data_IF_700990334623
#
_entry.id   IF_700990334623
#
_cell.length_a   1.000
_cell.length_b   1.000
_cell.length_c   1.000
_cell.angle_alpha   90.00
_cell.angle_beta   90.00
_cell.angle_gamma   90.00
#
_symmetry.space_group_name_H-M   'P 1'
#
loop_
_entity.id
_entity.type
_entity.pdbx_description
1 polymer ?
#
# COMPACT_ATOMS: atom_id res chain seq x y z
N UNK A 1 5.37 -11.93 -16.64
CA UNK A 1 4.27 -11.77 -15.80
C UNK A 1 3.62 -10.63 -16.13
N UNK A 2 3.91 -9.41 -15.90
CA UNK A 2 3.38 -8.00 -16.48
C UNK A 2 2.82 -7.82 -17.78
N UNK A 3 3.44 -8.30 -18.62
CA UNK A 3 3.11 -7.87 -20.18
C UNK A 3 1.66 -8.42 -20.26
N UNK A 4 0.85 -9.24 -19.66
CA UNK A 4 -0.16 -10.31 -19.99
C UNK A 4 -0.93 -9.04 -19.48
N UNK A 5 -1.19 -8.63 -18.34
CA UNK A 5 -1.92 -7.10 -17.85
C UNK A 5 -2.17 -5.97 -18.29
N UNK A 6 -1.51 -5.88 -19.63
CA UNK A 6 -1.57 -4.43 -20.58
C UNK A 6 -2.10 -4.60 -21.95
N UNK A 7 -2.82 -5.98 -22.47
CA UNK A 7 -3.49 -5.47 -23.84
C UNK A 7 -4.17 -4.97 -23.46
N UNK A 8 -4.23 -2.73 -23.83
CA UNK A 8 -4.93 -2.06 -23.38
C UNK A 8 -6.30 -2.32 -24.91
N UNK A 9 -7.45 -2.50 -23.87
CA UNK A 9 -8.53 -2.78 -24.91
C UNK A 9 -9.57 -1.17 -24.68
N UNK A 10 -10.08 -0.61 -26.71
CA UNK A 10 -10.69 0.05 -26.73
C UNK A 10 -12.29 -0.60 -25.89
N UNK A 11 -12.66 0.02 -24.91
CA UNK A 11 -14.11 -0.17 -23.88
C UNK A 11 -15.12 0.77 -23.88
N UNK A 12 -16.29 0.71 -23.62
CA UNK A 12 -17.39 1.71 -23.31
C UNK A 12 -16.36 1.92 -21.80
N UNK A 13 -16.89 3.82 -21.45
CA UNK A 13 -16.61 4.30 -20.12
C UNK A 13 -17.19 3.57 -18.97
N UNK A 14 -18.00 2.83 -18.96
CA UNK A 14 -19.18 1.81 -18.35
C UNK A 14 -18.47 0.17 -18.07
N UNK A 15 -17.35 0.44 -18.79
CA UNK A 15 -16.99 -1.35 -18.76
C UNK A 15 -15.93 -1.49 -17.60
N UNK A 16 -16.08 -2.68 -17.01
CA UNK A 16 -14.72 -3.12 -15.72
C UNK A 16 -13.51 -2.67 -16.26
N UNK A 17 -12.81 -2.23 -15.49
CA UNK A 17 -10.84 -1.57 -15.55
C UNK A 17 -10.26 -2.61 -15.89
N UNK A 18 -10.83 -3.45 -14.96
CA UNK A 18 -10.15 -4.94 -15.32
C UNK A 18 -11.11 -6.26 -15.76
N UNK A 19 -10.62 -6.91 -16.60
CA UNK A 19 -11.77 -8.18 -17.31
C UNK A 19 -10.64 -9.28 -17.72
N UNK A 20 -11.17 -11.01 -17.98
CA UNK A 20 -10.51 -11.73 -18.37
C UNK A 20 -10.44 -11.52 -19.56
N UNK A 21 -9.77 -12.15 -20.89
CA UNK A 21 -9.91 -12.48 -22.08
C UNK A 21 -10.96 -12.90 -22.64
N UNK A 22 -12.25 -13.19 -21.92
CA UNK A 22 -13.36 -13.42 -22.54
C UNK A 22 -14.50 -12.70 -21.94
N UNK A 23 -14.21 -11.19 -21.98
CA UNK A 23 -14.84 -10.45 -21.42
C UNK A 23 -15.51 -10.69 -20.22
N UNK A 24 -15.07 -11.58 -18.73
CA UNK A 24 -15.95 -11.54 -18.01
C UNK A 24 -14.86 -10.73 -17.15
N UNK A 25 -15.68 -10.46 -15.90
CA UNK A 25 -14.85 -9.27 -14.60
C UNK A 25 -14.38 -9.55 -14.07
N UNK A 26 -13.46 -9.77 -12.93
CA UNK A 26 -12.33 -10.14 -11.91
C UNK A 26 -13.68 -9.75 -10.86
N UNK A 27 -14.28 -11.05 -9.92
CA UNK A 27 -14.91 -11.71 -8.77
C UNK A 27 -13.71 -11.44 -7.36
N UNK A 28 -13.90 -11.25 -6.56
CA UNK A 28 -13.19 -10.73 -5.38
C UNK A 28 -12.38 -12.23 -4.94
N UNK A 29 -13.10 -12.94 -5.43
CA UNK A 29 -12.60 -14.74 -5.04
C UNK A 29 -11.22 -14.98 -5.60
N UNK A 30 -11.22 -14.40 -7.27
CA UNK A 30 -10.46 -14.77 -8.27
C UNK A 30 -9.10 -13.80 -7.87
N UNK A 31 -9.63 -12.75 -7.59
CA UNK A 31 -8.37 -11.70 -6.97
C UNK A 31 -8.01 -12.39 -6.00
N UNK A 32 -8.39 -12.91 -5.10
CA UNK A 32 -7.98 -13.12 -3.38
C UNK A 32 -6.88 -14.44 -3.87
N UNK A 33 -6.94 -15.52 -4.86
CA UNK A 33 -6.72 -16.56 -5.73
C UNK A 33 -5.53 -16.21 -6.16
N UNK A 34 -5.67 -15.04 -6.59
CA UNK A 34 -4.40 -14.14 -7.50
C UNK A 34 -2.86 -14.47 -6.30
N UNK A 35 -3.68 -13.18 -5.48
CA UNK A 35 -2.92 -12.96 -4.29
C UNK A 35 -2.00 -14.08 -3.64
N UNK A 36 -2.98 -15.20 -3.14
CA UNK A 36 -2.59 -16.58 -2.90
C UNK A 36 -1.43 -17.05 -3.72
N UNK A 37 -1.82 -16.94 -5.01
CA UNK A 37 -1.09 -17.47 -5.83
C UNK A 37 0.70 -16.92 -5.86
N UNK A 38 0.76 -15.34 -5.47
CA UNK A 38 1.55 -14.51 -5.74
C UNK A 38 2.56 -14.63 -4.25
N UNK A 39 2.09 -15.30 -2.83
CA UNK A 39 2.35 -15.06 -1.60
C UNK A 39 3.22 -16.93 -1.96
N UNK A 40 2.56 -17.84 -2.22
CA UNK A 40 3.13 -18.88 -2.25
C UNK A 40 4.28 -19.29 -3.29
N UNK A 41 4.25 -18.52 -4.63
CA UNK A 41 5.78 -18.44 -5.12
C UNK A 41 6.46 -17.55 -4.82
N UNK A 42 6.10 -16.69 -3.67
CA UNK A 42 7.76 -16.05 -3.04
C UNK A 42 8.29 -17.02 -1.81
N UNK A 43 7.54 -18.02 -1.26
CA UNK A 43 7.85 -18.81 -0.49
C UNK A 43 7.64 -18.25 0.85
N UNK A 44 6.20 -17.66 0.83
CA UNK A 44 5.98 -17.31 2.32
C UNK A 44 4.58 -17.96 2.53
N UNK A 45 4.41 -17.66 4.18
CA UNK A 45 3.09 -18.74 4.17
C UNK A 45 2.06 -18.51 4.17
N UNK A 46 1.28 -18.60 3.72
CA UNK A 46 -0.44 -18.45 3.08
C UNK A 46 -1.15 -17.68 4.62
N UNK A 47 -1.05 -18.58 5.44
CA UNK A 47 -1.68 -18.15 6.68
C UNK A 47 -1.77 -16.93 7.42
N UNK A 48 -0.49 -16.34 7.12
CA UNK A 48 0.29 -15.07 7.68
C UNK A 48 -0.37 -13.79 7.35
N UNK A 49 -0.82 -14.45 5.88
CA UNK A 49 -1.21 -13.08 4.78
C UNK A 49 -2.84 -12.91 4.43
N UNK A 50 -3.06 -12.24 4.43
CA UNK A 50 -4.81 -11.97 4.02
C UNK A 50 -5.07 -10.68 3.14
N UNK A 51 -5.93 -10.41 2.13
CA UNK A 51 -6.18 -9.73 1.84
C UNK A 51 -5.88 -8.06 2.11
N UNK A 52 -6.11 -8.02 3.29
CA UNK A 52 -5.92 -6.45 4.56
C UNK A 52 -4.68 -6.58 3.95
N UNK A 53 -3.38 -7.46 4.26
CA UNK A 53 -2.29 -7.74 4.72
C UNK A 53 -1.75 -6.59 3.01
N UNK A 54 -2.09 -7.16 2.21
CA UNK A 54 -1.82 -6.67 0.62
C UNK A 54 -2.17 -4.92 0.83
N UNK A 55 -3.51 -4.37 1.31
CA UNK A 55 -3.63 -3.09 1.68
C UNK A 55 -2.97 -2.20 2.59
N UNK A 56 -2.53 -3.34 3.57
CA UNK A 56 -1.76 -2.76 4.95
C UNK A 56 -0.27 -2.25 4.51
N UNK A 57 0.06 -3.10 3.81
CA UNK A 57 1.60 -3.10 2.82
C UNK A 57 1.52 -2.24 2.11
N UNK A 58 0.96 -2.29 0.85
CA UNK A 58 0.52 -0.70 0.07
C UNK A 58 0.61 0.35 0.31
N UNK A 59 -0.27 0.68 1.70
CA UNK A 59 -0.01 1.86 2.79
C UNK A 59 0.82 2.35 3.59
N UNK A 60 1.37 1.31 4.02
CA UNK A 60 3.35 1.15 4.75
C UNK A 60 3.81 1.61 3.63
N UNK A 61 3.72 1.21 2.19
CA UNK A 61 5.17 1.08 1.02
C UNK A 61 5.26 2.58 0.83
N UNK A 62 3.58 2.90 0.26
CA UNK A 62 3.23 4.66 0.14
C UNK A 62 4.06 5.36 1.02
N UNK A 63 3.55 5.46 2.03
CA UNK A 63 3.99 6.29 3.30
C UNK A 63 5.65 6.07 3.31
N UNK A 64 6.54 5.06 3.11
CA UNK A 64 7.85 5.04 3.48
C UNK A 64 8.51 5.76 2.15
N UNK A 65 7.75 5.70 0.93
CA UNK A 65 8.27 6.25 -0.19
C UNK A 65 8.50 7.94 0.29
N UNK A 66 7.96 8.65 1.05
CA UNK A 66 7.42 10.10 1.44
C UNK A 66 6.27 11.02 0.73
N UNK A 67 5.05 9.89 0.64
CA UNK A 67 3.92 9.85 -0.23
C UNK A 67 3.14 11.13 1.24
N UNK A 68 2.49 12.50 0.75
CA UNK A 68 1.73 12.74 1.68
C UNK A 68 0.52 12.16 2.16
N UNK A 69 0.00 12.13 3.35
CA UNK A 69 -1.01 11.40 3.86
C UNK A 69 -2.05 11.49 2.72
N UNK A 70 -2.73 12.52 2.46
CA UNK A 70 -3.89 12.83 1.03
C UNK A 70 -3.13 11.87 0.09
N UNK A 71 -2.27 11.45 -0.73
CA UNK A 71 -1.82 10.75 -1.62
C UNK A 71 -1.71 9.39 -1.08
N UNK A 72 -1.83 9.08 -0.23
CA UNK A 72 -1.67 7.72 0.46
C UNK A 72 -3.51 7.16 0.94
N UNK A 73 -3.83 8.42 1.17
CA UNK A 73 -5.39 8.26 1.52
C UNK A 73 -6.07 7.75 0.48
N UNK A 74 -5.53 8.92 -0.78
CA UNK A 74 -6.55 8.78 -2.22
C UNK A 74 -6.09 7.13 -3.10
N UNK A 75 -5.13 7.13 -2.69
CA UNK A 75 -4.17 5.69 -3.35
C UNK A 75 -4.85 4.52 -3.24
N UNK A 76 -5.71 4.46 -1.86
CA UNK A 76 -6.07 3.03 -1.49
C UNK A 76 -7.91 3.35 -1.03
N UNK A 77 -8.42 4.69 -2.18
CA UNK A 77 -9.52 4.85 -1.93
C UNK A 77 -10.57 5.08 -0.55
N UNK A 78 -9.69 5.39 0.64
CA UNK A 78 -9.90 5.39 1.41
C UNK A 78 -10.96 6.82 2.30
N UNK A 79 -11.88 7.24 2.86
CA UNK A 79 -12.63 8.32 3.12
C UNK A 79 -12.34 8.68 4.25
N UNK A 80 -11.56 8.47 5.04
CA UNK A 80 -11.16 8.75 6.26
C UNK A 80 -9.40 8.47 6.40
N UNK A 81 -8.41 8.49 7.33
CA UNK A 81 -6.97 8.70 7.75
C UNK A 81 -6.81 7.10 8.35
N UNK A 82 -8.24 6.32 8.22
CA UNK A 82 -7.98 4.95 8.69
C UNK A 82 -6.83 4.40 8.38
N UNK A 83 -6.26 4.28 7.06
CA UNK A 83 -4.91 4.07 6.42
C UNK A 83 -3.73 4.19 7.79
N UNK A 84 -4.02 5.07 8.71
CA UNK A 84 -2.58 5.35 9.28
C UNK A 84 -2.83 4.51 10.44
N UNK A 85 -3.67 3.58 10.92
CA UNK A 85 -3.65 2.67 12.06
C UNK A 85 -2.32 1.29 11.26
N UNK A 86 -2.75 1.21 10.15
CA UNK A 86 -1.34 0.08 9.68
C UNK A 86 -0.10 0.88 9.74
N UNK A 87 0.70 2.19 9.99
CA UNK A 87 1.74 2.42 10.71
C UNK A 87 2.34 2.05 11.51
N UNK A 88 2.70 0.91 11.66
CA UNK A 88 3.00 0.01 13.06
C UNK A 88 4.60 0.74 12.76
N UNK A 89 5.20 2.23 13.67
CA UNK A 89 6.36 2.59 13.85
C UNK A 89 7.30 1.67 14.88
N UNK A 90 8.52 0.90 13.85
CA UNK A 90 9.33 0.49 14.32
C UNK A 90 10.27 1.09 15.41
N UNK A 91 9.98 1.07 16.67
CA UNK A 91 11.00 1.40 17.90
C UNK A 91 12.24 2.27 17.43
N UNK A 92 13.02 2.08 17.15
CA UNK A 92 14.04 2.72 16.74
C UNK A 92 13.65 4.03 15.54
N UNK A 93 12.69 4.03 15.01
CA UNK A 93 12.32 5.02 14.16
C UNK A 93 11.47 6.12 15.33
N UNK A 94 10.92 6.01 16.43
CA UNK A 94 10.17 6.66 17.53
C UNK A 94 11.08 7.36 18.56
N UNK A 95 12.87 6.71 18.54
CA UNK A 95 13.94 7.26 18.90
C UNK A 95 14.42 8.17 17.91
N UNK A 96 14.61 7.91 16.74
CA UNK A 96 15.26 9.34 15.32
C UNK A 96 14.40 10.24 15.54
N UNK A 97 13.14 10.40 15.86
CA UNK A 97 12.08 11.35 16.07
C UNK A 97 12.76 11.63 17.07
N UNK A 98 12.80 11.21 18.17
CA UNK A 98 13.04 12.13 19.68
C UNK A 98 14.24 12.86 19.51
N UNK A 99 14.94 12.03 18.70
CA UNK A 99 16.69 12.41 18.56
C UNK A 99 16.50 13.70 17.56
N UNK A 100 15.73 13.84 16.99
CA UNK A 100 15.79 15.08 15.59
C UNK A 100 14.97 16.38 16.58
N UNK A 101 14.09 15.83 17.51
CA UNK A 101 13.02 16.85 18.14
C UNK A 101 14.73 17.91 19.07
N UNK A 102 14.87 16.52 19.69
CA UNK A 102 15.84 17.23 21.02
C UNK A 102 17.39 18.10 19.75
N UNK A 103 18.19 17.75 18.66
CA UNK A 103 18.84 18.50 18.05
C UNK A 103 18.26 19.58 17.67
N UNK A 104 16.79 19.60 17.06
CA UNK A 104 16.08 21.14 16.67
C UNK A 104 16.29 21.93 18.05
N UNK A 105 16.18 21.36 18.97
CA UNK A 105 15.96 22.07 20.45
C UNK A 105 17.40 22.67 20.94
N UNK A 106 18.37 22.01 20.72
CA UNK A 106 19.48 22.45 20.88
C UNK A 106 20.14 23.36 19.96
N UNK A 107 19.97 23.23 18.86
CA UNK A 107 19.75 24.74 17.67
C UNK A 107 19.42 26.07 18.05
N UNK A 108 18.26 25.84 18.50
CA UNK A 108 17.21 27.21 18.71
C UNK A 108 18.02 27.79 19.80
N UNK A 109 18.46 27.14 20.61
CA UNK A 109 18.66 27.25 22.25
C UNK A 109 20.18 28.04 22.00
N UNK A 110 21.08 27.66 20.96
CA UNK A 110 22.62 28.59 20.96
C UNK A 110 22.57 29.46 19.15
N UNK A 111 21.06 29.66 19.46
CA UNK A 111 20.75 31.02 18.29
C UNK A 111 20.14 32.06 19.15
N UNK A 112 20.15 31.86 19.97
CA UNK A 112 19.71 33.00 21.13
C UNK A 112 20.88 33.69 21.72
#
# INVERSE_FOLDING_TARGET
YLKLLMSVVNVQSDAPLFSFNNNNYHTRYSLIRMLDMCIFKAGLPLADYSWHSFRRGAAVFAFELGLADSAVQLLGDWSSPAFKHYLEFAYIRKVSVAKKIAKNFEYQVKQL
#
